data_IF_412792358969
#
_entry.id   IF_412792358969
#
_cell.length_a   1.000
_cell.length_b   1.000
_cell.length_c   1.000
_cell.angle_alpha   90.00
_cell.angle_beta   90.00
_cell.angle_gamma   90.00
#
_symmetry.space_group_name_H-M   'P 1'
#
loop_
_entity.id
_entity.type
_entity.pdbx_description
1 polymer ?
#
# COMPACT_ATOMS: atom_id res chain seq x y z
N UNK A 1 16.82 -51.09 39.46
CA UNK A 1 15.72 -50.73 39.03
C UNK A 1 14.68 -49.61 38.63
N UNK A 2 14.92 -49.26 40.38
CA UNK A 2 13.90 -48.19 40.82
C UNK A 2 14.32 -46.91 40.21
N UNK A 3 15.65 -46.74 40.19
CA UNK A 3 16.47 -45.23 39.93
C UNK A 3 16.51 -44.99 38.17
N UNK A 4 16.97 -45.97 37.26
CA UNK A 4 16.55 -46.07 36.14
C UNK A 4 15.50 -45.20 35.45
N UNK A 5 13.87 -45.98 36.27
CA UNK A 5 12.87 -44.72 35.67
C UNK A 5 12.31 -43.71 36.40
N UNK A 6 13.15 -43.31 36.95
CA UNK A 6 13.01 -41.82 37.88
C UNK A 6 14.03 -40.83 36.81
N UNK A 7 15.01 -41.46 36.21
CA UNK A 7 15.51 -40.59 35.52
C UNK A 7 15.02 -40.92 34.16
N UNK A 8 15.24 -41.73 33.40
CA UNK A 8 13.71 -41.17 32.36
C UNK A 8 12.90 -40.62 32.45
N UNK A 9 11.95 -40.92 33.35
CA UNK A 9 10.85 -39.84 33.68
C UNK A 9 11.03 -38.34 33.90
N UNK A 10 12.26 -37.77 35.03
CA UNK A 10 12.84 -36.49 34.48
C UNK A 10 13.42 -36.73 33.40
N UNK A 11 14.02 -36.93 32.56
CA UNK A 11 14.66 -36.87 31.48
C UNK A 11 13.50 -36.58 30.05
N UNK A 12 12.46 -37.03 30.71
CA UNK A 12 11.07 -36.68 29.32
C UNK A 12 10.42 -35.59 30.05
N UNK A 13 10.32 -35.51 31.53
CA UNK A 13 9.76 -33.80 32.00
C UNK A 13 10.56 -32.68 31.38
N UNK A 14 12.03 -32.82 31.85
CA UNK A 14 12.94 -31.82 31.32
C UNK A 14 12.92 -31.54 29.60
N UNK A 15 12.81 -32.66 28.96
CA UNK A 15 12.70 -32.35 27.35
C UNK A 15 11.49 -32.13 26.88
N UNK A 16 10.41 -32.29 27.80
CA UNK A 16 8.79 -31.07 27.38
C UNK A 16 8.86 -29.99 27.86
N UNK A 17 9.51 -29.55 29.26
CA UNK A 17 9.75 -27.96 29.28
C UNK A 17 10.63 -27.35 28.62
N UNK A 18 11.44 -27.64 27.70
CA UNK A 18 12.09 -27.42 27.35
C UNK A 18 11.72 -26.80 25.66
N UNK A 19 10.81 -28.14 25.38
CA UNK A 19 9.92 -27.36 24.01
C UNK A 19 9.08 -26.94 24.49
N UNK A 20 8.45 -26.86 25.35
CA UNK A 20 7.56 -25.91 25.72
C UNK A 20 7.74 -24.73 25.51
N UNK A 21 9.21 -24.10 26.41
CA UNK A 21 9.98 -22.70 26.45
C UNK A 21 10.30 -22.69 25.27
N UNK A 22 10.64 -23.53 24.23
CA UNK A 22 11.16 -22.51 22.08
C UNK A 22 9.83 -22.55 21.87
N UNK A 23 8.86 -23.12 21.94
CA UNK A 23 7.44 -23.07 21.29
C UNK A 23 6.74 -21.78 21.45
N UNK A 24 6.99 -21.28 22.91
CA UNK A 24 6.91 -19.86 24.18
C UNK A 24 7.48 -18.79 22.94
N UNK A 25 8.43 -19.44 22.62
CA UNK A 25 9.58 -17.62 22.60
C UNK A 25 9.48 -17.74 20.95
N UNK A 26 9.81 -19.18 19.94
CA UNK A 26 8.99 -18.30 18.75
C UNK A 26 7.73 -17.98 18.54
N UNK A 27 6.62 -18.75 19.43
CA UNK A 27 5.37 -17.81 19.34
C UNK A 27 5.82 -16.27 19.57
N UNK A 28 6.33 -15.55 20.51
CA UNK A 28 6.63 -14.44 20.35
C UNK A 28 7.35 -13.70 19.32
N UNK A 29 8.51 -14.14 19.03
CA UNK A 29 9.23 -14.04 17.60
C UNK A 29 8.26 -13.72 16.56
N UNK A 30 7.14 -14.44 16.42
CA UNK A 30 6.20 -14.37 15.36
C UNK A 30 5.65 -13.15 15.46
N UNK A 31 5.25 -13.00 17.04
CA UNK A 31 4.11 -12.09 17.31
C UNK A 31 5.46 -10.37 16.83
N UNK A 32 6.11 -10.38 17.17
CA UNK A 32 6.94 -9.11 16.95
C UNK A 32 7.19 -9.38 15.86
N UNK A 33 7.11 -10.05 15.15
CA UNK A 33 7.54 -10.04 13.38
C UNK A 33 6.45 -9.67 13.09
N UNK A 34 4.98 -10.10 13.17
CA UNK A 34 4.01 -9.58 12.41
C UNK A 34 3.06 -8.23 13.27
N UNK A 35 3.66 -7.74 14.35
CA UNK A 35 3.70 -6.64 14.82
C UNK A 35 4.38 -5.36 14.08
N UNK A 36 5.73 -5.66 13.37
CA UNK A 36 6.33 -4.91 12.55
C UNK A 36 5.84 -4.79 11.28
N UNK A 37 4.84 -5.79 10.66
CA UNK A 37 4.60 -5.51 8.91
C UNK A 37 3.74 -4.15 9.09
N UNK A 38 4.35 -3.70 8.39
CA UNK A 38 3.02 -2.24 7.92
C UNK A 38 1.81 -2.44 6.55
N UNK A 39 1.00 -2.30 6.26
CA UNK A 39 -0.23 -2.57 4.96
C UNK A 39 1.45 -2.31 4.13
N UNK A 40 1.77 -1.37 3.87
CA UNK A 40 2.72 -1.26 2.86
C UNK A 40 3.27 -2.76 2.41
N UNK A 41 4.20 -3.32 3.48
CA UNK A 41 5.07 -4.27 3.37
C UNK A 41 3.66 -5.52 2.89
N UNK A 42 2.65 -5.55 3.39
CA UNK A 42 1.98 -6.58 3.17
C UNK A 42 1.26 -6.36 1.75
N UNK A 43 1.09 -5.23 1.11
CA UNK A 43 0.58 -5.42 -0.09
C UNK A 43 1.50 -5.96 -0.72
N UNK A 44 3.05 -5.33 -1.11
CA UNK A 44 4.59 -5.58 -1.66
C UNK A 44 4.64 -7.19 -1.50
N UNK A 45 4.57 -7.70 -0.24
CA UNK A 45 4.10 -9.05 -0.27
C UNK A 45 3.66 -9.55 -1.20
N UNK A 46 2.22 -9.61 -1.30
CA UNK A 46 0.84 -9.83 -1.95
C UNK A 46 1.55 -9.56 -3.52
N UNK A 47 2.34 -8.69 -4.06
CA UNK A 47 2.50 -8.48 -5.49
C UNK A 47 3.70 -8.91 -5.52
N UNK A 48 4.68 -9.92 -4.43
CA UNK A 48 5.82 -10.01 -5.00
C UNK A 48 5.55 -11.74 -4.89
N UNK A 49 4.58 -12.61 -4.46
CA UNK A 49 3.84 -14.07 -4.62
C UNK A 49 3.10 -14.29 -6.12
N UNK A 50 3.15 -13.08 -6.47
CA UNK A 50 2.30 -13.81 -7.50
C UNK A 50 2.96 -13.91 -8.94
N UNK A 51 2.58 -15.28 -9.44
CA UNK A 51 3.27 -15.26 -10.95
C UNK A 51 3.69 -13.85 -11.67
N UNK A 52 4.62 -13.92 -12.48
CA UNK A 52 4.34 -12.62 -13.66
C UNK A 52 3.53 -12.30 -14.65
N UNK A 53 2.95 -11.81 -14.80
CA UNK A 53 2.08 -11.85 -15.79
C UNK A 53 0.49 -12.30 -15.43
N UNK A 54 -0.05 -12.79 -14.14
CA UNK A 54 -0.88 -13.65 -13.45
C UNK A 54 -2.18 -12.46 -13.14
N UNK A 55 -3.31 -12.24 -13.55
CA UNK A 55 -4.43 -11.43 -13.34
C UNK A 55 -4.89 -11.92 -12.43
N UNK A 56 -4.18 -11.05 -11.26
CA UNK A 56 -4.62 -10.99 -10.07
C UNK A 56 -5.20 -9.40 -9.74
N UNK A 57 -5.92 -8.78 -8.88
CA UNK A 57 -6.42 -8.05 -8.13
C UNK A 57 -6.79 -7.84 -6.80
N UNK A 58 -6.41 -6.39 -6.49
CA UNK A 58 -6.70 -6.74 -4.19
C UNK A 58 -7.90 -5.38 -4.51
N UNK A 59 -8.69 -5.86 -3.65
CA UNK A 59 -9.57 -4.81 -3.76
C UNK A 59 -9.72 -3.82 -2.10
N UNK A 60 -9.07 -2.87 -2.78
CA UNK A 60 -8.70 -1.56 -1.36
C UNK A 60 -10.37 -0.78 -1.35
N UNK A 61 -10.59 -0.65 -0.17
CA UNK A 61 -11.37 0.37 0.20
C UNK A 61 -11.19 1.81 0.77
N UNK A 62 -11.43 2.80 0.27
CA UNK A 62 -10.81 3.76 0.23
C UNK A 62 -11.31 5.14 1.07
N UNK A 63 -11.01 5.67 2.05
CA UNK A 63 -10.98 6.21 3.57
C UNK A 63 -12.31 7.27 2.56
N UNK A 64 -12.94 7.57 1.41
CA UNK A 64 -14.27 8.39 0.82
C UNK A 64 -15.18 6.96 0.92
N UNK A 65 -15.12 5.93 1.22
CA UNK A 65 -16.39 5.08 1.12
C UNK A 65 -16.40 4.22 -0.23
N UNK A 66 -15.16 4.66 -1.01
CA UNK A 66 -15.08 4.17 -2.70
C UNK A 66 -14.34 3.04 -2.35
N UNK A 67 -14.51 1.84 -3.45
CA UNK A 67 -14.05 0.73 -3.77
C UNK A 67 -13.26 0.54 -4.89
N UNK A 68 -12.39 -0.28 -5.25
CA UNK A 68 -11.00 -0.34 -6.61
C UNK A 68 -10.57 -1.81 -6.32
N UNK A 69 -11.02 -1.81 -7.28
CA UNK A 69 -10.22 -2.93 -7.78
C UNK A 69 -8.94 -3.13 -8.64
N UNK A 70 -7.81 -3.35 -7.81
CA UNK A 70 -6.47 -2.79 -8.38
C UNK A 70 -5.64 -3.48 -8.68
N UNK A 71 -4.35 -3.62 -9.21
CA UNK A 71 -2.87 -4.45 -9.72
C UNK A 71 -1.73 -3.52 -9.14
N UNK A 72 -1.56 -3.56 -8.16
CA UNK A 72 -0.11 -3.05 -7.79
C UNK A 72 0.79 -2.98 -8.90
N UNK A 73 1.63 -1.91 -8.72
CA UNK A 73 2.41 -1.41 -9.64
C UNK A 73 3.93 -1.34 -9.18
N UNK A 74 4.06 0.06 -8.24
CA UNK A 74 5.04 0.67 -8.12
C UNK A 74 4.83 0.93 -6.18
N UNK A 75 5.75 0.83 -5.46
CA UNK A 75 5.22 1.15 -4.08
C UNK A 75 6.30 1.86 -3.75
N UNK A 76 6.06 3.29 -3.26
CA UNK A 76 6.84 4.35 -2.94
C UNK A 76 6.66 4.26 -1.35
N UNK A 77 6.97 5.41 -0.49
CA UNK A 77 7.19 5.77 1.03
C UNK A 77 5.61 5.66 1.60
N UNK A 78 5.36 6.18 1.13
CA UNK A 78 3.75 6.40 1.44
C UNK A 78 2.49 6.64 0.36
N UNK A 79 2.53 5.62 -0.90
CA UNK A 79 1.70 5.42 -1.85
C UNK A 79 2.22 4.38 -2.37
N UNK A 80 1.49 4.08 -3.10
CA UNK A 80 1.67 3.17 -4.48
C UNK A 80 1.21 3.49 -5.63
N UNK A 81 1.41 3.09 -7.04
CA UNK A 81 0.59 3.07 -8.37
C UNK A 81 -0.21 1.78 -8.54
N UNK A 82 -0.96 1.68 -8.80
CA UNK A 82 -1.73 0.28 -9.92
C UNK A 82 -2.58 0.50 -10.87
N UNK A 83 -2.42 -0.40 -11.59
CA UNK A 83 -3.50 -0.35 -12.51
C UNK A 83 -4.85 -0.34 -11.64
N UNK A 84 -5.97 0.00 -12.46
CA UNK A 84 -7.12 -0.14 -12.17
C UNK A 84 -7.78 -1.57 -12.88
N UNK A 85 -8.69 -2.49 -12.09
CA UNK A 85 -9.05 -3.63 -12.50
C UNK A 85 -10.45 -3.29 -13.18
N UNK A 86 -10.93 -2.50 -14.07
CA UNK A 86 -12.28 -2.59 -14.55
C UNK A 86 -12.34 -3.32 -15.65
N UNK A 87 -13.69 -3.85 -15.65
CA UNK A 87 -14.31 -3.76 -17.28
C UNK A 87 -14.13 -3.54 -18.64
N UNK A 88 -13.70 -2.18 -18.27
CA UNK A 88 -13.70 -1.28 -19.34
C UNK A 88 -12.05 -1.81 -19.73
N UNK A 89 -11.92 -1.89 -21.36
CA UNK A 89 -10.53 -2.20 -22.39
C UNK A 89 -9.52 -1.35 -21.91
N UNK A 90 -9.71 0.22 -21.14
CA UNK A 90 -8.71 0.69 -20.72
C UNK A 90 -7.91 0.38 -19.98
N UNK A 91 -6.71 -0.04 -19.72
CA UNK A 91 -5.75 0.11 -18.14
C UNK A 91 -5.92 1.70 -17.55
N UNK A 92 -6.42 1.95 -16.93
CA UNK A 92 -6.37 3.68 -16.04
C UNK A 92 -5.23 3.01 -15.06
N UNK A 93 -4.32 3.97 -15.25
CA UNK A 93 -2.95 3.94 -14.28
C UNK A 93 -3.80 5.10 -13.03
N UNK A 94 -3.63 4.35 -11.62
CA UNK A 94 -4.12 5.40 -10.53
C UNK A 94 -2.52 5.32 -9.42
N UNK A 95 -2.64 6.38 -8.38
CA UNK A 95 -1.79 6.56 -7.54
C UNK A 95 -2.67 6.44 -6.23
N UNK A 96 -2.36 5.47 -5.55
CA UNK A 96 -3.15 5.53 -3.87
C UNK A 96 -1.96 5.86 -2.55
N UNK A 97 -2.53 6.61 -2.23
CA UNK A 97 -2.01 7.01 -0.33
C UNK A 97 -2.08 5.67 0.28
N UNK A 98 -1.44 5.25 1.19
CA UNK A 98 -1.21 4.33 1.83
C UNK A 98 -2.02 4.85 2.77
N UNK A 99 -2.21 6.30 3.51
CA UNK A 99 -2.99 6.33 4.40
C UNK A 99 -4.61 6.85 4.27
N UNK A 100 -4.93 6.60 2.60
CA UNK A 100 -6.31 6.58 1.88
C UNK A 100 -6.97 5.10 1.96
N UNK A 101 -5.98 4.28 2.81
CA UNK A 101 -6.15 3.03 2.55
C UNK A 101 -7.42 2.52 3.67
N UNK A 102 -8.49 2.75 3.96
CA UNK A 102 -9.77 2.07 5.00
C UNK A 102 -9.48 0.89 5.36
N UNK A 103 -9.32 -0.51 4.40
CA UNK A 103 -9.18 -1.33 4.08
C UNK A 103 -8.81 -2.51 3.16
N UNK A 104 -8.77 -3.73 3.22
CA UNK A 104 -8.54 -4.43 2.12
C UNK A 104 -8.95 -5.58 1.89
N UNK A 105 -9.16 -6.50 1.23
CA UNK A 105 -9.96 -7.21 0.99
C UNK A 105 -8.89 -8.17 0.13
N UNK A 106 -8.60 -9.39 1.23
CA UNK A 106 -7.62 -10.39 0.42
C UNK A 106 -8.06 -11.78 0.50
N UNK A 107 -7.58 -12.52 -0.45
CA UNK A 107 -8.27 -13.94 -0.88
C UNK A 107 -7.26 -14.15 0.18
N UNK A 108 -7.71 -15.85 0.77
CA UNK A 108 -6.99 -16.60 1.47
C UNK A 108 -5.18 -16.78 1.17
N UNK A 109 -5.30 -16.62 0.34
CA UNK A 109 -3.78 -17.08 -0.71
C UNK A 109 -2.95 -15.93 -0.44
N UNK A 110 -3.89 -14.55 -0.46
CA UNK A 110 -2.43 -13.35 -0.94
C UNK A 110 -2.82 -13.06 1.13
N UNK A 111 -3.89 -13.54 1.78
CA UNK A 111 -3.42 -13.00 2.80
C UNK A 111 -2.23 -14.09 3.89
N UNK A 112 -2.12 -15.26 3.04
CA UNK A 112 -1.21 -16.05 3.68
C UNK A 112 0.15 -15.48 3.46
N UNK A 113 0.32 -15.17 1.72
CA UNK A 113 1.70 -14.19 1.59
C UNK A 113 1.89 -13.52 2.22
N UNK A 114 0.93 -12.13 2.49
CA UNK A 114 0.81 -10.75 2.69
C UNK A 114 1.81 -10.73 4.23
N UNK A 115 1.67 -12.30 5.24
CA UNK A 115 2.28 -12.93 6.63
C UNK A 115 3.51 -13.30 6.53
N UNK A 116 3.66 -13.75 5.59
CA UNK A 116 4.81 -14.59 5.14
C UNK A 116 6.32 -13.67 4.82
N UNK A 117 6.05 -12.60 4.52
CA UNK A 117 7.34 -11.69 4.32
C UNK A 117 8.02 -11.37 5.94
N UNK A 118 9.56 -11.36 6.01
CA UNK A 118 10.09 -10.67 7.24
C UNK A 118 9.98 -9.39 6.52
N UNK A 119 10.21 -8.46 7.82
CA UNK A 119 10.25 -6.87 7.68
C UNK A 119 11.47 -6.47 6.98
N UNK A 120 10.82 -5.71 5.81
CA UNK A 120 11.60 -5.27 4.94
C UNK A 120 13.05 -4.49 5.95
N UNK A 121 14.42 -4.52 5.70
CA UNK A 121 15.55 -4.16 6.32
C UNK A 121 15.19 -2.38 6.14
N UNK A 122 14.94 -1.33 7.41
CA UNK A 122 14.78 -0.19 7.20
C UNK A 122 16.07 0.55 6.57
N UNK A 123 16.97 -0.33 6.67
CA UNK A 123 18.82 0.40 6.43
C UNK A 123 19.17 0.24 4.72
N UNK A 124 18.11 -0.37 4.07
CA UNK A 124 18.16 -0.83 2.83
C UNK A 124 17.26 -0.63 1.97
N UNK A 125 16.30 0.74 2.09
CA UNK A 125 15.26 0.41 1.00
C UNK A 125 15.46 0.47 -0.14
N UNK A 126 14.72 0.21 -1.46
CA UNK A 126 14.86 0.15 -2.28
C UNK A 126 14.64 1.88 -2.98
N UNK A 127 15.12 2.00 -4.23
CA UNK A 127 14.95 3.76 -4.25
C UNK A 127 13.65 4.06 -4.57
N UNK A 128 12.55 3.10 -4.90
CA UNK A 128 10.83 3.99 -5.08
C UNK A 128 10.67 3.85 -3.60
N UNK A 129 10.97 2.98 -2.49
CA UNK A 129 10.15 3.07 -2.01
C UNK A 129 10.56 4.42 -0.45
N UNK A 130 11.99 5.38 -1.06
CA UNK A 130 12.47 6.57 -0.60
C UNK A 130 10.97 7.47 -0.86
N UNK A 131 10.41 7.63 -2.31
CA UNK A 131 10.10 8.76 -2.57
C UNK A 131 8.33 8.63 -2.18
N UNK A 132 8.51 10.08 -1.54
CA UNK A 132 7.09 10.56 -1.11
C UNK A 132 6.08 10.81 -2.12
N UNK A 133 4.95 10.38 -1.49
CA UNK A 133 3.59 11.12 -2.77
C UNK A 133 3.82 12.36 -3.47
N UNK A 134 4.22 13.62 -2.55
CA UNK A 134 4.58 14.30 -2.89
C UNK A 134 5.48 15.40 -4.13
N UNK A 135 6.96 14.21 -3.86
CA UNK A 135 7.19 13.42 -5.35
C UNK A 135 6.78 13.36 -6.18
N UNK A 136 6.07 12.45 -6.31
CA UNK A 136 5.27 12.03 -8.29
C UNK A 136 4.41 12.96 -8.37
N UNK A 137 3.52 13.80 -7.16
CA UNK A 137 2.77 14.60 -7.85
C UNK A 137 3.47 16.15 -8.37
N UNK A 138 4.79 16.23 -7.28
CA UNK A 138 6.19 17.56 -8.17
C UNK A 138 6.19 16.84 -9.70
N UNK A 139 6.31 15.50 -10.11
CA UNK A 139 6.65 14.99 -11.23
C UNK A 139 5.47 15.16 -12.68
N UNK A 140 4.34 14.73 -11.94
CA UNK A 140 2.70 15.03 -12.55
C UNK A 140 2.30 16.73 -13.15
N UNK A 141 2.97 17.73 -11.83
CA UNK A 141 3.07 18.85 -12.19
C UNK A 141 4.04 19.37 -13.25
N UNK A 142 5.33 19.02 -13.39
CA UNK A 142 6.36 19.26 -14.25
C UNK A 142 5.82 18.58 -15.42
N UNK A 143 5.47 17.87 -15.55
CA UNK A 143 4.72 17.15 -16.97
C UNK A 143 3.12 17.57 -17.62
N UNK A 144 2.61 18.38 -16.54
CA UNK A 144 1.43 19.19 -16.98
C UNK A 144 0.50 17.98 -17.00
N UNK A 145 0.48 17.26 -16.42
CA UNK A 145 -0.74 15.49 -16.71
C UNK A 145 -1.98 16.47 -16.57
N UNK A 146 -2.95 16.18 -16.99
CA UNK A 146 -4.14 16.03 -16.95
C UNK A 146 -4.51 15.21 -15.79
N UNK A 147 -5.22 15.17 -14.66
CA UNK A 147 -5.47 13.83 -13.50
C UNK A 147 -6.87 14.05 -12.97
N UNK A 148 -7.17 13.29 -12.51
CA UNK A 148 -8.59 12.99 -12.05
C UNK A 148 -8.07 12.81 -10.25
N UNK A 149 -8.37 14.10 -9.43
CA UNK A 149 -7.86 13.69 -7.67
C UNK A 149 -9.07 13.47 -7.33
N UNK A 150 -9.14 12.47 -6.59
CA UNK A 150 -10.38 12.23 -5.71
C UNK A 150 -10.02 12.27 -4.19
N UNK A 151 -10.61 13.12 -3.38
CA UNK A 151 -10.69 13.25 -2.27
C UNK A 151 -11.93 12.95 -1.57
N UNK A 152 -11.87 13.28 -0.03
CA UNK A 152 -13.23 13.10 0.56
C UNK A 152 -14.08 13.99 0.39
N UNK A 153 -14.20 15.19 -0.24
CA UNK A 153 -15.17 15.61 -0.47
C UNK A 153 -15.57 15.57 -2.23
N UNK A 154 -15.37 15.37 -2.83
CA UNK A 154 -15.37 14.38 -4.26
C UNK A 154 -14.44 14.67 -5.11
N UNK A 155 -14.77 14.21 -6.26
CA UNK A 155 -13.70 14.55 -7.52
C UNK A 155 -13.29 15.71 -8.35
N UNK A 156 -12.58 15.97 -8.46
CA UNK A 156 -12.09 17.02 -9.20
C UNK A 156 -10.89 16.79 -10.22
N UNK A 157 -10.94 17.58 -11.26
CA UNK A 157 -10.13 16.92 -12.89
C UNK A 157 -9.58 18.28 -13.37
N UNK A 158 -8.40 18.15 -13.46
CA UNK A 158 -7.48 19.34 -13.79
C UNK A 158 -6.28 19.14 -13.84
N UNK A 159 -5.27 20.09 -13.80
CA UNK A 159 -3.41 19.84 -13.50
C UNK A 159 -3.03 20.81 -12.30
N UNK A 160 -2.29 19.84 -12.10
CA UNK A 160 -1.58 20.48 -10.65
C UNK A 160 -0.23 21.52 -11.25
N UNK A 161 -0.60 22.68 -11.11
CA UNK A 161 0.38 23.86 -10.70
C UNK A 161 1.12 23.56 -9.96
N UNK A 162 1.18 23.87 -8.66
CA UNK A 162 2.25 23.74 -7.49
C UNK A 162 2.00 22.48 -6.62
N UNK A 163 2.88 21.85 -6.09
CA UNK A 163 2.75 21.29 -4.47
C UNK A 163 3.86 21.78 -4.04
N UNK A 164 3.12 22.53 -3.26
CA UNK A 164 3.46 22.57 -1.49
C UNK A 164 4.61 21.23 -0.45
N UNK A 165 4.76 21.30 0.75
CA UNK A 165 4.91 20.55 1.46
C UNK A 165 3.70 19.42 1.91
N UNK A 166 2.75 20.22 2.26
CA UNK A 166 1.59 19.78 2.64
C UNK A 166 0.36 19.65 1.52
N UNK A 167 0.40 20.52 1.08
CA UNK A 167 -0.58 20.80 0.31
C UNK A 167 -0.42 20.69 -1.63
N UNK A 168 -1.10 20.79 -2.38
CA UNK A 168 -1.04 20.98 -3.63
C UNK A 168 -2.02 21.63 -4.36
N UNK A 169 -1.87 22.96 -5.38
CA UNK A 169 -2.90 24.13 -5.96
C UNK A 169 -3.13 22.88 -7.36
N UNK A 170 -4.64 23.16 -7.42
CA UNK A 170 -5.22 22.06 -8.32
C UNK A 170 -6.08 23.38 -9.59
N UNK A 171 -5.42 23.48 -10.63
CA UNK A 171 -6.06 24.21 -11.39
C UNK A 171 -7.34 23.45 -12.12
N UNK A 172 -8.21 23.95 -12.01
CA UNK A 172 -9.73 22.58 -12.56
C UNK A 172 -10.44 23.24 -13.16
N UNK A 173 -10.42 22.27 -14.77
CA UNK A 173 -10.72 22.30 -15.85
C UNK A 173 -11.35 20.76 -16.53
N UNK A 174 -11.83 21.08 -17.69
CA UNK A 174 -12.70 19.68 -17.77
C UNK A 174 -11.87 18.99 -18.55
N UNK A 175 -12.29 17.21 -18.12
CA UNK A 175 -11.00 16.28 -19.16
C UNK A 175 -10.93 16.76 -20.46
N UNK A 176 -9.79 15.80 -21.19
CA UNK A 176 -9.62 16.28 -22.61
C UNK A 176 -8.94 17.97 -23.12
N UNK A 177 -9.60 18.91 -22.06
CA UNK A 177 -8.85 20.39 -22.62
C UNK A 177 -7.95 20.21 -22.35
N UNK A 178 -6.56 20.90 -22.75
CA UNK A 178 -5.10 21.58 -22.25
C UNK A 178 -5.16 22.56 -21.50
N UNK A 179 -4.83 22.63 -19.95
CA UNK A 179 -4.58 23.89 -19.39
C UNK A 179 -3.89 25.47 -20.14
N UNK A 180 -5.39 25.81 -20.18
CA UNK A 180 -5.02 27.44 -20.76
C UNK A 180 -5.69 28.02 -20.02
N UNK A 181 -5.56 29.45 -19.39
CA UNK A 181 -6.24 30.22 -18.02
C UNK A 181 -7.79 30.74 -18.80
N UNK A 182 -7.74 30.38 -19.64
CA UNK A 182 -8.98 30.80 -20.28
C UNK A 182 -10.05 29.40 -19.71
N UNK A 183 -9.42 28.40 -19.82
CA UNK A 183 -10.36 27.02 -19.63
C UNK A 183 -10.57 26.67 -18.27
N UNK A 184 -9.20 27.35 -17.25
CA UNK A 184 -9.40 27.21 -15.47
C UNK A 184 -10.78 27.71 -15.03
N UNK A 185 -11.40 26.98 -14.73
CA UNK A 185 -12.64 27.52 -13.93
C UNK A 185 -12.58 27.62 -12.85
N UNK A 186 -11.58 27.58 -11.88
CA UNK A 186 -10.62 28.23 -10.22
C UNK A 186 -9.96 27.43 -9.94
N UNK A 187 -9.01 27.82 -9.23
CA UNK A 187 -7.81 26.63 -8.61
C UNK A 187 -8.07 26.49 -7.19
N UNK A 188 -8.09 25.18 -6.87
CA UNK A 188 -8.30 24.41 -5.94
C UNK A 188 -7.51 24.22 -5.08
N UNK A 189 -7.06 24.76 -3.50
CA UNK A 189 -5.48 24.41 -3.01
C UNK A 189 -6.38 23.04 -2.10
N UNK A 190 -5.42 22.30 -2.44
CA UNK A 190 -5.85 20.60 -1.42
C UNK A 190 -4.95 20.18 -0.98
N UNK A 191 -5.24 19.89 0.70
CA UNK A 191 -4.19 19.24 1.33
C UNK A 191 -4.19 18.02 0.75
N UNK A 192 -2.30 17.57 1.09
CA UNK A 192 -2.40 15.92 0.44
C UNK A 192 -2.38 15.33 1.66
N UNK A 193 -3.10 15.37 2.39
CA UNK A 193 -4.04 14.26 3.38
C UNK A 193 -5.43 13.97 3.30
N UNK A 194 -5.78 15.20 2.43
CA UNK A 194 -7.28 14.94 1.97
C UNK A 194 -7.17 13.62 0.65
N UNK A 195 -6.00 13.58 -0.05
CA UNK A 195 -5.74 13.05 -1.35
C UNK A 195 -5.93 11.49 -1.03
N UNK A 196 -7.01 11.06 -1.80
CA UNK A 196 -7.55 9.80 -2.07
C UNK A 196 -7.05 8.88 -2.95
N UNK A 197 -7.36 9.02 -4.35
CA UNK A 197 -7.10 8.85 -5.62
C UNK A 197 -6.61 9.79 -6.91
N UNK A 198 -5.51 9.58 -6.75
CA UNK A 198 -4.91 10.23 -8.73
C UNK A 198 -5.33 9.25 -9.91
N UNK A 199 -5.64 9.74 -10.26
CA UNK A 199 -5.88 9.11 -11.87
C UNK A 199 -4.82 9.55 -12.87
N UNK A 200 -4.35 8.72 -13.78
CA UNK A 200 -3.78 9.51 -15.37
C UNK A 200 -4.34 9.24 -16.36
#
# INVERSE_FOLDING_TARGET
>A
MRWDNLFDDLEGQLEQELSAEELDVRAEEERLRLGRLTIRDRLLAVDEAQPRGSAYSVRVFLSDGSVVAVRPVTFGRDWFSADVVDESTRSTQCIIPIAAIASLALTRPQLAASLAVDAPDPHRPALPARLSLGFVLRDLCRRRSAIELRTAAGVLRGTIDRVGRDHLDLAVHEAGQPRRDAVVSHSRLVPLAQVVLVRL
#
